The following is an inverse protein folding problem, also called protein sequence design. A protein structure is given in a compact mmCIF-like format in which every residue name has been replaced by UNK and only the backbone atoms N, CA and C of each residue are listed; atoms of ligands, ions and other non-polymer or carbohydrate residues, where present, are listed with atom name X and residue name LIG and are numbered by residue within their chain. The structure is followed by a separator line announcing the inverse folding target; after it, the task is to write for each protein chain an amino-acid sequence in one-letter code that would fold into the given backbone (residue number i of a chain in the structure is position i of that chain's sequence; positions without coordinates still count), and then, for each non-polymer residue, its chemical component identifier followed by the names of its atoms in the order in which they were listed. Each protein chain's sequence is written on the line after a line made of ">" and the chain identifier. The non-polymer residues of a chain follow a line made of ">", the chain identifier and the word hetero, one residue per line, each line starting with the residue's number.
data_IF_106382254579
#
_entry.id   IF_106382254579
#
_cell.length_a   1.000
_cell.length_b   1.000
_cell.length_c   1.000
_cell.angle_alpha   90.00
_cell.angle_beta   90.00
_cell.angle_gamma   90.00
#
_symmetry.space_group_name_H-M   'P 1'
#
loop_
_entity.id
_entity.type
_entity.pdbx_description
1 polymer ?
#
# COMPACT_ATOMS: atom_id res chain seq x y z
N UNK A 1 -9.58 -5.21 29.46
CA UNK A 1 -8.52 -6.15 28.69
C UNK A 1 -8.87 -6.31 27.68
N UNK A 2 -7.30 -5.60 27.06
CA UNK A 2 -7.72 -6.08 25.14
C UNK A 2 -7.32 -7.27 24.61
N UNK A 3 -8.25 -7.89 24.62
CA UNK A 3 -7.72 -9.48 24.03
C UNK A 3 -7.07 -9.86 23.80
N UNK A 4 -6.20 -10.42 23.73
CA UNK A 4 -4.80 -11.35 23.63
C UNK A 4 -4.83 -11.58 22.40
N UNK A 5 -5.96 -12.03 21.89
CA UNK A 5 -6.05 -13.01 20.55
C UNK A 5 -7.34 -12.19 19.40
N UNK A 6 -7.11 -11.83 18.54
CA UNK A 6 -7.96 -10.95 17.49
C UNK A 6 -7.97 -11.79 16.07
N UNK A 7 -9.30 -12.01 15.63
CA UNK A 7 -9.29 -11.77 14.27
C UNK A 7 -10.26 -11.13 13.64
N UNK A 8 -10.20 -11.18 12.19
CA UNK A 8 -11.00 -10.19 11.36
C UNK A 8 -11.87 -11.74 10.71
N UNK A 9 -12.82 -10.83 10.67
CA UNK A 9 -13.95 -11.56 10.25
C UNK A 9 -14.00 -11.51 8.45
N UNK A 10 -14.23 -12.61 7.68
CA UNK A 10 -13.77 -13.05 6.38
C UNK A 10 -15.27 -12.56 5.00
N UNK A 11 -16.22 -11.57 5.61
CA UNK A 11 -17.28 -11.38 5.26
C UNK A 11 -17.49 -10.52 3.84
N UNK A 12 -16.41 -10.03 3.35
CA UNK A 12 -16.57 -8.81 2.49
C UNK A 12 -15.45 -9.42 1.70
N UNK A 13 -15.37 -8.90 0.04
CA UNK A 13 -14.55 -9.08 -0.64
C UNK A 13 -13.43 -7.76 -0.83
N UNK A 14 -12.01 -8.46 -0.42
CA UNK A 14 -10.82 -6.89 -0.54
C UNK A 14 -9.84 -7.16 -1.57
N UNK A 15 -8.90 -6.31 -1.55
CA UNK A 15 -8.02 -6.13 -2.20
C UNK A 15 -6.84 -6.20 -2.25
N UNK A 16 -5.40 -6.44 -1.85
CA UNK A 16 -3.72 -6.57 -1.79
C UNK A 16 -3.46 -5.74 -2.49
N UNK A 17 -2.73 -4.50 -2.49
CA UNK A 17 -1.88 -3.96 -3.17
C UNK A 17 -0.45 -3.61 -2.40
N UNK A 18 0.45 -4.49 -3.24
CA UNK A 18 1.58 -4.53 -2.62
C UNK A 18 2.32 -3.49 -3.58
N UNK A 19 2.64 -2.61 -3.06
CA UNK A 19 3.86 -1.52 -4.15
C UNK A 19 5.50 -1.49 -3.22
N UNK A 20 6.16 -1.75 -4.24
CA UNK A 20 7.63 -1.64 -3.28
C UNK A 20 8.54 -1.07 -4.51
N UNK A 21 10.06 -0.89 -3.61
CA UNK A 21 11.01 -0.28 -4.05
C UNK A 21 12.24 -0.96 -3.98
N UNK A 22 13.16 -1.63 -4.68
CA UNK A 22 14.44 -1.72 -4.47
C UNK A 22 15.71 -0.88 -5.00
N UNK A 23 16.59 -0.49 -3.83
CA UNK A 23 18.15 0.06 -4.34
C UNK A 23 18.79 -0.87 -5.01
N UNK A 24 19.04 -0.37 -6.47
CA UNK A 24 19.84 -0.80 -6.91
C UNK A 24 21.30 -0.33 -6.81
N UNK A 25 21.34 0.55 -6.80
CA UNK A 25 22.45 1.91 -6.63
C UNK A 25 22.83 2.43 -5.07
N UNK A 26 23.30 1.83 -4.34
CA UNK A 26 22.90 2.36 -2.94
C UNK A 26 23.69 3.92 -2.56
N UNK A 27 25.06 3.95 -3.61
CA UNK A 27 25.85 5.56 -3.22
C UNK A 27 25.06 6.49 -3.87
N UNK A 28 24.01 6.13 -4.73
CA UNK A 28 23.34 6.89 -5.74
C UNK A 28 22.00 7.69 -4.85
N UNK A 29 22.21 8.16 -3.39
CA UNK A 29 21.56 8.82 -2.88
C UNK A 29 20.55 9.68 -2.92
N UNK A 30 21.06 10.47 -3.68
CA UNK A 30 19.75 11.62 -4.42
C UNK A 30 19.38 11.51 -5.33
N UNK A 31 19.47 10.40 -6.19
CA UNK A 31 19.23 9.75 -7.31
C UNK A 31 17.39 8.79 -6.59
N UNK A 32 18.01 8.35 -5.59
CA UNK A 32 17.05 7.54 -5.55
C UNK A 32 16.07 7.49 -4.23
N UNK A 33 16.55 8.54 -3.46
CA UNK A 33 15.74 9.18 -2.43
C UNK A 33 14.39 9.89 -2.77
N UNK A 34 14.37 10.80 -4.02
CA UNK A 34 13.76 11.44 -4.84
C UNK A 34 12.48 10.57 -4.94
N UNK A 35 12.78 9.67 -5.57
CA UNK A 35 11.72 8.22 -5.95
C UNK A 35 10.77 7.79 -4.24
N UNK A 36 11.61 7.61 -3.61
CA UNK A 36 11.00 7.32 -1.90
C UNK A 36 10.23 8.09 -1.68
N UNK A 37 10.76 9.25 -1.35
CA UNK A 37 10.21 10.55 -1.03
C UNK A 37 8.62 11.00 -1.97
N UNK A 38 8.74 10.64 -3.04
CA UNK A 38 7.44 11.01 -3.81
C UNK A 38 6.12 10.14 -3.30
N UNK A 39 6.91 8.54 -2.52
CA UNK A 39 5.65 7.88 -2.12
C UNK A 39 4.66 8.36 -0.79
N UNK A 40 5.27 9.31 -0.19
CA UNK A 40 4.62 9.88 0.27
C UNK A 40 3.55 10.69 0.37
N UNK A 41 3.02 11.69 -0.43
CA UNK A 41 2.42 12.51 -0.92
C UNK A 41 1.12 11.82 -1.69
N UNK A 42 1.57 10.54 -2.08
CA UNK A 42 1.12 9.37 -2.50
C UNK A 42 -0.22 8.77 -1.83
N UNK A 43 0.58 8.16 -0.54
CA UNK A 43 0.25 7.99 0.47
C UNK A 43 -1.11 8.42 1.56
N UNK A 44 -0.97 9.64 1.97
CA UNK A 44 -1.33 11.05 2.39
C UNK A 44 -2.72 11.13 1.62
N UNK A 45 -2.78 11.39 -0.07
CA UNK A 45 -3.42 11.86 -0.85
C UNK A 45 -4.66 10.12 -0.64
N UNK A 46 -4.10 8.99 -0.38
CA UNK A 46 -5.13 7.79 -0.21
C UNK A 46 -6.03 7.74 1.18
N UNK A 47 -5.08 8.66 2.15
CA UNK A 47 -5.72 8.76 3.51
C UNK A 47 -6.77 10.35 3.49
N UNK A 48 -6.51 10.75 2.82
CA UNK A 48 -7.48 12.45 2.90
C UNK A 48 -8.45 11.73 2.19
N UNK A 49 -8.98 10.95 0.55
CA UNK A 49 -9.94 10.78 0.56
C UNK A 49 -10.32 8.90 0.09
N UNK A 50 -10.35 8.95 1.46
CA UNK A 50 -9.90 7.11 1.92
C UNK A 50 -11.43 6.63 1.33
N UNK A 51 -12.92 6.81 1.45
CA UNK A 51 -13.89 7.03 1.84
C UNK A 51 -14.40 6.35 -0.20
N UNK A 52 -13.88 7.76 -0.43
CA UNK A 52 -14.09 7.84 -2.11
C UNK A 52 -13.39 7.24 -2.90
N UNK A 53 -11.80 6.77 -2.32
CA UNK A 53 -11.19 5.76 -3.30
C UNK A 53 -11.33 4.34 -2.52
N UNK A 54 -12.17 4.48 -2.23
CA UNK A 54 -12.26 2.68 -1.48
C UNK A 54 -10.63 1.93 -1.11
N UNK A 55 -10.40 2.98 -0.38
CA UNK A 55 -8.91 2.74 0.44
C UNK A 55 -9.04 2.47 1.78
N UNK A 56 -8.22 1.28 2.18
CA UNK A 56 -8.32 1.08 4.02
C UNK A 56 -7.07 1.66 4.70
N UNK A 57 -6.15 1.36 4.24
CA UNK A 57 -5.37 1.21 5.12
C UNK A 57 -3.94 1.12 4.50
N UNK A 58 -2.41 1.59 4.80
CA UNK A 58 -1.30 1.40 4.30
C UNK A 58 0.00 0.45 5.51
N UNK A 59 0.29 -0.27 5.21
CA UNK A 59 1.10 -0.49 5.94
C UNK A 59 3.25 -0.78 5.56
N UNK A 60 3.50 -0.21 6.11
CA UNK A 60 5.01 0.30 5.70
C UNK A 60 6.16 -1.42 6.23
N UNK A 61 6.50 -1.82 5.32
CA UNK A 61 7.85 -2.72 5.77
C UNK A 61 9.11 -2.02 5.22
N UNK A 62 10.07 -1.68 5.97
CA UNK A 62 11.24 -1.07 5.72
C UNK A 62 12.36 -1.93 5.40
N UNK A 63 12.80 -2.65 4.62
CA UNK A 63 14.12 -3.57 4.16
C UNK A 63 15.35 -2.55 3.94
N UNK A 64 16.47 -3.79 3.88
CA UNK A 64 18.15 -3.25 4.14
C UNK A 64 17.83 -2.49 2.90
N UNK A 65 17.46 -2.82 1.96
CA UNK A 65 17.51 -2.33 0.73
C UNK A 65 16.33 -1.46 0.02
N UNK A 66 15.61 -1.09 0.51
CA UNK A 66 14.38 -0.70 -0.10
C UNK A 66 12.96 -0.54 0.63
N UNK A 67 11.88 -0.26 0.62
CA UNK A 67 10.64 -0.18 1.45
C UNK A 67 9.08 -0.46 0.50
N UNK A 68 8.85 -1.50 0.94
CA UNK A 68 7.65 -2.25 0.83
C UNK A 68 6.40 -1.41 1.56
N UNK A 69 5.14 -1.14 0.51
CA UNK A 69 3.77 -0.81 1.49
C UNK A 69 3.28 -1.97 1.13
N UNK A 70 1.87 -2.52 2.20
CA UNK A 70 1.10 -3.10 1.79
C UNK A 70 -0.35 -2.37 1.74
N UNK A 71 -0.82 -1.97 0.84
CA UNK A 71 -2.59 -1.20 0.81
C UNK A 71 -3.67 -2.11 0.82
N UNK A 72 -4.49 -1.79 1.53
CA UNK A 72 -5.79 -3.18 1.86
C UNK A 72 -7.00 -2.00 0.93
N UNK A 73 -7.35 -2.88 0.15
CA UNK A 73 -8.36 -1.45 -0.67
C UNK A 73 -9.83 -2.53 -0.92
N UNK A 74 -10.74 -1.88 -1.03
CA UNK A 74 -12.07 -2.28 -0.96
C UNK A 74 -12.21 -3.68 -2.66
N UNK A 75 -11.50 -2.98 -3.55
CA UNK A 75 -11.80 -4.11 -4.89
C UNK A 75 -10.57 -3.34 -5.43
N UNK A 76 -10.09 -4.37 -6.63
CA UNK A 76 -9.15 -3.88 -7.87
C UNK A 76 -9.91 -2.86 -8.23
N UNK A 77 -10.68 -2.95 -8.78
CA UNK A 77 -11.60 -1.89 -9.52
C UNK A 77 -11.34 -0.45 -8.72
N UNK A 78 -11.41 -0.19 -7.88
CA UNK A 78 -10.78 1.00 -6.51
C UNK A 78 -9.40 0.91 -7.28
N UNK A 79 -8.86 0.44 -6.87
CA UNK A 79 -7.06 0.64 -7.04
C UNK A 79 -6.89 0.61 -8.84
N UNK A 80 -7.54 0.08 -9.67
CA UNK A 80 -7.61 0.87 -11.10
C UNK A 80 -8.08 2.19 -11.51
N UNK A 81 -9.31 2.75 -10.76
CA UNK A 81 -9.98 3.60 -10.89
C UNK A 81 -8.98 4.73 -10.32
N UNK A 82 -8.28 4.80 -8.80
CA UNK A 82 -7.11 5.57 -8.68
C UNK A 82 -6.13 5.60 -9.17
N UNK A 83 -5.64 4.60 -9.78
CA UNK A 83 -4.69 4.59 -11.01
C UNK A 83 -4.73 5.10 -12.43
N UNK A 84 -5.92 5.13 -13.10
CA UNK A 84 -6.32 6.14 -13.87
C UNK A 84 -7.02 7.56 -14.08
N UNK A 85 -7.62 7.34 -12.71
CA UNK A 85 -8.55 8.89 -12.71
C UNK A 85 -7.56 10.40 -13.11
N UNK A 86 -8.38 10.89 -13.32
CA UNK A 86 -7.77 12.88 -13.56
C UNK A 86 -7.29 13.49 -12.49
N UNK A 87 -8.03 13.12 -11.39
CA UNK A 87 -7.66 14.30 -10.06
C UNK A 87 -6.64 13.88 -9.31
N UNK A 88 -6.45 11.72 -9.50
CA UNK A 88 -5.73 12.09 -8.17
C UNK A 88 -4.19 11.22 -8.41
N UNK A 89 -4.12 11.22 -9.84
CA UNK A 89 -3.01 10.62 -10.34
C UNK A 89 -1.96 11.37 -10.91
N UNK A 90 -1.20 12.28 -10.16
CA UNK A 90 -0.18 13.42 -10.69
C UNK A 90 0.76 12.75 -9.83
N UNK A 91 0.78 12.63 -8.60
CA UNK A 91 1.98 12.07 -7.83
C UNK A 91 2.84 10.85 -7.89
N UNK A 92 0.84 10.06 -8.18
CA UNK A 92 1.12 8.72 -8.76
C UNK A 92 2.09 8.48 -10.07
N UNK A 93 2.13 9.09 -10.82
CA UNK A 93 2.20 9.01 -12.18
C UNK A 93 3.78 9.68 -11.92
N UNK A 94 3.60 10.98 -11.26
CA UNK A 94 4.94 11.28 -11.36
C UNK A 94 6.10 10.42 -10.95
N UNK A 95 5.75 9.70 -9.71
CA UNK A 95 6.23 8.92 -9.16
C UNK A 95 6.86 7.53 -10.45
N UNK A 96 5.99 6.75 -10.82
CA UNK A 96 6.31 6.16 -11.68
C UNK A 96 7.08 6.74 -12.74
N UNK A 97 6.74 7.65 -13.50
CA UNK A 97 7.64 8.25 -14.75
C UNK A 97 9.20 8.45 -13.79
N UNK A 98 9.48 9.10 -12.27
CA UNK A 98 10.44 9.23 -12.17
C UNK A 98 11.51 8.06 -11.52
N UNK A 99 10.48 7.00 -11.07
CA UNK A 99 11.38 5.16 -11.11
C UNK A 99 11.53 4.65 -11.95
N UNK A 100 10.84 4.84 -13.67
CA UNK A 100 10.79 4.00 -14.49
C UNK A 100 12.24 5.20 -15.52
N UNK A 101 12.67 6.16 -15.21
CA UNK A 101 13.93 6.22 -15.67
C UNK A 101 15.07 6.01 -15.16
N UNK A 102 14.99 5.94 -13.63
CA UNK A 102 15.88 5.63 -12.48
C UNK A 102 16.40 4.14 -12.54
N UNK A 103 17.81 4.01 -12.96
CA UNK A 103 18.15 2.89 -13.04
C UNK A 103 19.11 2.51 -11.48
N UNK A 104 18.66 3.26 -10.64
CA UNK A 104 19.42 3.30 -9.18
C UNK A 104 18.01 2.48 -8.12
N UNK A 105 17.11 2.28 -8.89
CA UNK A 105 16.08 1.48 -7.97
C UNK A 105 15.40 1.16 -9.02
N UNK A 106 14.84 -0.55 -8.90
CA UNK A 106 13.59 -1.04 -9.16
C UNK A 106 12.76 -0.62 -8.56
N UNK A 107 11.38 -0.71 -8.74
CA UNK A 107 10.03 -0.89 -8.97
C UNK A 107 9.08 -1.71 -9.31
N UNK A 108 8.42 -2.51 -8.09
CA UNK A 108 7.27 -3.26 -8.53
C UNK A 108 5.55 -2.96 -7.46
N UNK A 109 5.19 -3.60 -8.11
CA UNK A 109 3.88 -3.70 -7.90
C UNK A 109 2.73 -4.86 -8.62
N UNK A 110 2.23 -5.44 -7.25
CA UNK A 110 0.84 -6.47 -7.35
C UNK A 110 -0.25 -5.98 -6.85
N UNK A 111 -1.14 -6.42 -7.77
CA UNK A 111 -2.61 -6.40 -7.05
C UNK A 111 -3.71 -7.77 -6.66
N UNK A 112 -3.61 -7.68 -5.98
CA UNK A 112 -4.67 -9.62 -5.59
C UNK A 112 -6.21 -8.94 -5.01
N UNK A 113 -7.18 -9.73 -5.85
CA UNK A 113 -8.33 -9.63 -5.49
C UNK A 113 -8.71 -10.97 -4.35
N UNK A 114 -9.24 -10.15 -3.75
CA UNK A 114 -9.78 -12.12 -2.39
C UNK A 114 -11.42 -11.69 -2.48
N UNK A 115 -11.72 -13.02 -2.70
CA UNK A 115 -13.30 -13.38 -2.37
C UNK A 115 -13.53 -13.09 -0.82
N UNK A 116 -14.88 -13.04 -0.68
CA UNK A 116 -15.30 -13.41 0.80
C UNK A 116 -14.77 -14.83 1.06
N UNK A 117 -14.72 -14.97 2.87
CA UNK A 117 -14.16 -16.27 3.12
C UNK A 117 -12.96 -16.95 2.39
N UNK A 118 -12.30 -16.62 1.56
CA UNK A 118 -10.92 -16.25 1.28
C UNK A 118 -9.96 -15.99 1.93
N UNK A 119 -9.87 -15.37 2.95
CA UNK A 119 -8.46 -14.90 3.55
C UNK A 119 -8.94 -15.28 5.15
N UNK A 120 -8.02 -15.30 5.96
CA UNK A 120 -7.67 -15.74 7.44
C UNK A 120 -6.33 -14.92 7.77
N UNK A 121 -6.75 -14.37 9.45
CA UNK A 121 -6.05 -13.44 9.98
C UNK A 121 -5.90 -13.81 11.61
N UNK A 122 -5.19 -14.06 12.18
CA UNK A 122 -4.91 -14.29 13.72
C UNK A 122 -3.74 -12.70 13.96
N UNK A 123 -3.96 -12.14 15.16
CA UNK A 123 -3.51 -11.20 16.00
C UNK A 123 -3.37 -11.68 17.01
N UNK A 124 -1.91 -12.14 17.86
CA UNK A 124 -1.65 -12.31 19.61
C UNK A 124 -0.64 -11.67 19.94
N UNK A 125 -0.93 -11.02 20.99
CA UNK A 125 0.11 -9.82 21.61
C UNK A 125 0.37 -8.76 20.35
N UNK A 126 -0.47 -8.48 19.50
CA UNK A 126 0.32 -7.48 18.19
C UNK A 126 -0.43 -6.45 18.22
N UNK A 127 0.46 -5.32 18.06
CA UNK A 127 -0.47 -3.94 17.98
C UNK A 127 -1.70 -4.31 16.38
N UNK A 128 -2.37 -3.25 16.49
CA UNK A 128 -3.62 -2.96 15.56
C UNK A 128 -2.69 -2.62 14.17
N UNK A 129 -2.49 -3.80 13.07
CA UNK A 129 -1.66 -3.98 11.96
C UNK A 129 -2.53 -4.93 11.04
N UNK A 130 -1.87 -4.32 9.93
CA UNK A 130 -2.75 -4.93 8.71
C UNK A 130 -3.87 -5.02 8.07
N UNK A 131 -4.82 -6.15 7.99
CA UNK A 131 -5.82 -6.44 7.81
C UNK A 131 -6.83 -6.09 8.95
N UNK A 132 -6.04 -6.49 10.10
CA UNK A 132 -6.80 -5.85 11.77
C UNK A 132 -7.01 -4.52 11.48
N UNK A 133 -6.26 -3.60 11.37
CA UNK A 133 -5.94 -1.79 11.20
C UNK A 133 -7.13 -1.70 10.16
N UNK A 134 -6.95 -2.26 8.87
CA UNK A 134 -7.65 -1.67 8.00
C UNK A 134 -8.88 -2.21 7.88
N UNK A 135 -9.90 -3.11 8.22
CA UNK A 135 -11.29 -3.62 8.62
C UNK A 135 -12.01 -3.10 9.85
N UNK A 136 -10.79 -3.23 10.91
CA UNK A 136 -11.68 -3.16 12.62
C UNK A 136 -12.16 -1.31 12.53
N UNK A 137 -11.05 -0.31 11.70
CA UNK A 137 -11.49 1.05 11.41
C UNK A 137 -12.32 2.08 10.52
N UNK A 138 -12.98 1.02 10.35
CA UNK A 138 -14.37 1.49 8.93
C UNK A 138 -15.88 0.75 9.19
#
# INVERSE_FOLDING_TARGET
>A
MKKNRVAVKPDAPLAVFIIGVKINKLWAVHSWLKSVLAMKPMVDELYRNKEELGFYHTEYYLSWRGVTLVQYWKSNEAIMSYSRGKKHTKAYKLFYQTAAANTSLGIFHEAYSIEPNQYHSLYVNMPESGLLKALENN
#
